data_IF_240724557585
#
_entry.id   IF_240724557585
#
_cell.length_a   1.000
_cell.length_b   1.000
_cell.length_c   1.000
_cell.angle_alpha   90.00
_cell.angle_beta   90.00
_cell.angle_gamma   90.00
#
_symmetry.space_group_name_H-M   'P 1'
#
loop_
_entity.id
_entity.type
_entity.pdbx_description
1 polymer ?
#
# COMPACT_ATOMS: atom_id res chain seq x y z
N UNK A 1 6.14 21.61 7.04
CA UNK A 1 5.51 20.88 8.05
C UNK A 1 4.73 20.22 9.09
N UNK A 2 3.56 20.82 9.14
CA UNK A 2 2.36 20.88 9.66
C UNK A 2 1.33 20.36 8.39
N UNK A 3 0.99 20.92 7.50
CA UNK A 3 0.50 20.52 6.26
C UNK A 3 1.06 19.34 5.38
N UNK A 4 2.78 18.89 5.82
CA UNK A 4 3.12 17.95 5.36
C UNK A 4 2.97 17.00 5.47
N UNK A 5 2.82 16.71 7.12
CA UNK A 5 2.66 15.85 8.06
C UNK A 5 1.20 15.47 8.02
N UNK A 6 0.26 16.33 7.67
CA UNK A 6 -1.07 16.23 7.19
C UNK A 6 -1.31 15.24 6.57
N UNK A 7 -0.63 15.83 4.93
CA UNK A 7 -0.78 14.93 4.06
C UNK A 7 -0.29 13.50 4.46
N UNK A 8 1.26 13.57 5.02
CA UNK A 8 1.55 12.33 5.40
C UNK A 8 0.54 10.73 6.58
N UNK A 9 -0.33 11.70 6.82
CA UNK A 9 -1.19 11.34 8.02
C UNK A 9 -2.22 10.25 7.27
N UNK A 10 -2.25 10.06 5.56
CA UNK A 10 -3.18 8.99 5.06
C UNK A 10 -2.62 7.91 4.69
N UNK A 11 -1.11 7.83 5.37
CA UNK A 11 -0.51 6.53 5.47
C UNK A 11 -0.57 5.65 6.38
N UNK A 12 -1.52 5.82 7.82
CA UNK A 12 -0.83 5.50 9.01
C UNK A 12 -2.26 4.80 9.31
N UNK A 13 -2.69 3.92 10.03
CA UNK A 13 -3.85 3.08 10.05
C UNK A 13 -5.01 4.08 11.22
N UNK A 14 -6.25 3.80 10.90
CA UNK A 14 -7.29 5.08 11.21
C UNK A 14 -6.62 5.58 13.00
N UNK A 15 -6.34 4.29 13.65
CA UNK A 15 -6.02 4.24 15.21
C UNK A 15 -4.74 5.20 15.11
N UNK A 16 -3.60 4.84 14.17
CA UNK A 16 -2.38 5.79 14.46
C UNK A 16 -2.72 6.98 13.19
N UNK A 17 -3.61 7.35 12.94
CA UNK A 17 -4.01 8.52 12.14
C UNK A 17 -4.71 9.35 13.29
N UNK A 18 -5.95 9.06 13.78
CA UNK A 18 -6.29 9.49 15.18
C UNK A 18 -5.37 10.32 16.28
N UNK A 19 -4.38 9.27 16.57
CA UNK A 19 -3.34 9.69 17.25
C UNK A 19 -2.16 10.70 17.23
N UNK A 20 -1.84 10.54 16.02
CA UNK A 20 -0.88 11.39 15.25
C UNK A 20 -1.44 13.18 15.02
N UNK A 21 -2.72 12.97 14.54
CA UNK A 21 -3.88 14.40 13.96
C UNK A 21 -3.83 15.18 15.88
N UNK A 22 -3.95 14.17 16.92
CA UNK A 22 -4.57 14.89 18.36
C UNK A 22 -2.66 15.21 18.64
N UNK A 23 -2.22 14.60 18.57
CA UNK A 23 -1.04 15.08 19.16
C UNK A 23 -0.14 16.26 18.52
N UNK A 24 -0.72 16.41 17.36
CA UNK A 24 -0.20 17.56 16.15
C UNK A 24 -0.53 18.64 17.20
N UNK A 25 -2.01 18.24 17.42
CA UNK A 25 -2.81 19.18 17.18
C UNK A 25 -2.65 19.74 19.18
N UNK A 26 -2.27 18.54 20.11
CA UNK A 26 -1.65 19.00 21.03
C UNK A 26 -0.61 19.87 20.65
N UNK A 27 0.15 19.64 20.07
CA UNK A 27 1.47 20.08 20.08
C UNK A 27 1.63 21.45 19.78
N UNK A 28 1.07 21.90 18.37
CA UNK A 28 0.51 23.38 18.15
C UNK A 28 0.09 23.91 19.26
N UNK A 29 -1.15 23.82 19.98
CA UNK A 29 -1.56 24.48 20.69
C UNK A 29 -0.90 24.91 22.02
N UNK A 30 0.31 23.53 22.25
CA UNK A 30 1.22 23.78 23.11
C UNK A 30 2.31 25.22 22.99
N UNK A 31 2.48 25.30 21.72
CA UNK A 31 3.55 25.92 20.88
C UNK A 31 3.07 27.30 20.45
N UNK A 32 1.53 27.51 20.36
CA UNK A 32 0.81 28.73 19.92
C UNK A 32 0.48 29.04 21.67
N UNK A 33 0.77 28.94 22.34
CA UNK A 33 0.58 29.91 24.21
C UNK A 33 1.17 31.05 23.84
N UNK A 34 0.48 31.39 23.99
CA UNK A 34 1.04 33.83 23.96
C UNK A 34 2.19 33.31 24.71
N UNK A 35 3.30 34.18 24.31
CA UNK A 35 4.74 34.67 25.15
C UNK A 35 3.97 35.42 26.06
N UNK A 36 4.47 35.30 27.17
CA UNK A 36 3.84 36.67 28.23
C UNK A 36 4.51 38.13 27.86
N UNK A 37 3.60 38.92 28.12
CA UNK A 37 3.67 40.24 27.26
C UNK A 37 4.64 40.81 28.07
N UNK A 38 5.76 41.00 26.58
CA UNK A 38 7.07 42.19 27.00
C UNK A 38 6.48 43.51 27.66
N UNK A 39 7.03 43.58 28.55
CA UNK A 39 6.28 44.62 29.02
C UNK A 39 7.26 46.36 28.38
N UNK A 40 6.60 47.07 27.98
CA UNK A 40 6.84 48.34 27.02
C UNK A 40 7.62 49.53 27.76
N UNK A 41 9.34 49.48 28.03
CA UNK A 41 9.98 50.34 28.29
C UNK A 41 10.95 50.12 27.62
N UNK A 42 11.37 51.39 26.76
CA UNK A 42 13.17 52.00 26.06
C UNK A 42 13.41 51.24 25.29
N UNK A 43 12.80 51.78 24.21
CA UNK A 43 14.02 52.18 23.25
C UNK A 43 13.55 53.87 23.40
N UNK A 44 14.96 54.95 23.30
CA UNK A 44 15.12 55.90 23.45
C UNK A 44 16.55 56.38 23.02
N UNK A 45 16.76 56.48 21.19
CA UNK A 45 17.48 57.07 21.04
C UNK A 45 17.30 58.58 21.30
N UNK A 46 18.58 59.28 21.76
CA UNK A 46 18.86 60.38 21.66
C UNK A 46 20.45 61.16 21.46
N UNK A 47 19.96 62.01 20.13
CA UNK A 47 21.20 63.07 19.88
C UNK A 47 21.72 63.97 20.52
N UNK A 48 22.90 64.67 21.02
CA UNK A 48 22.99 65.97 21.04
C UNK A 48 22.69 66.50 22.27
N UNK A 49 23.77 66.85 22.93
CA UNK A 49 24.26 68.47 23.51
C UNK A 49 23.34 69.15 25.20
N UNK A 50 24.77 69.38 25.78
CA UNK A 50 24.16 70.79 26.79
C UNK A 50 23.83 70.21 28.28
N UNK A 51 24.48 70.63 29.11
CA UNK A 51 25.09 70.78 30.46
C UNK A 51 24.04 71.98 30.96
N UNK A 52 23.02 71.72 32.16
CA UNK A 52 23.07 72.24 33.14
C UNK A 52 22.68 71.72 34.46
N UNK A 53 23.50 71.97 35.45
CA UNK A 53 23.23 71.54 36.67
C UNK A 53 21.69 72.26 37.40
N UNK A 54 21.18 71.54 38.34
CA UNK A 54 20.28 72.24 38.90
C UNK A 54 19.82 71.17 40.66
N UNK A 55 20.87 71.50 41.82
CA UNK A 55 19.83 71.11 42.81
C UNK A 55 19.31 69.89 43.54
N UNK A 56 20.09 69.34 44.34
CA UNK A 56 19.41 68.47 45.17
C UNK A 56 19.15 69.20 46.32
N UNK A 57 17.83 68.84 46.82
CA UNK A 57 17.75 69.01 47.94
C UNK A 57 16.08 68.40 48.34
N UNK A 58 16.14 67.48 49.14
CA UNK A 58 15.46 66.98 50.09
C UNK A 58 13.74 66.49 49.46
N UNK A 59 13.54 65.39 49.15
CA UNK A 59 12.22 64.32 49.76
C UNK A 59 12.35 62.70 50.06
N UNK A 60 11.65 62.18 50.51
CA UNK A 60 11.64 60.57 50.85
C UNK A 60 11.18 59.68 49.75
N UNK A 61 11.71 59.17 49.84
CA UNK A 61 11.55 57.84 48.67
C UNK A 61 9.69 57.25 49.09
N UNK A 62 9.11 56.87 48.19
CA UNK A 62 7.61 56.36 48.42
C UNK A 62 8.29 55.01 48.25
N UNK A 63 7.64 54.05 49.29
CA UNK A 63 7.67 52.70 49.64
C UNK A 63 7.63 51.51 48.60
N UNK A 64 8.69 50.63 47.99
CA UNK A 64 8.82 49.76 47.18
C UNK A 64 7.84 48.56 47.52
N UNK A 65 6.66 48.25 47.33
CA UNK A 65 5.99 47.67 47.17
C UNK A 65 6.76 46.08 46.49
N UNK A 66 6.76 44.91 47.59
CA UNK A 66 7.08 43.93 46.74
C UNK A 66 6.64 42.90 45.73
N UNK A 67 6.47 43.28 44.31
CA UNK A 67 6.19 42.47 43.41
C UNK A 67 6.97 41.31 43.04
N UNK A 68 6.37 40.25 44.40
CA UNK A 68 6.69 38.80 44.83
C UNK A 68 6.08 37.76 43.69
N UNK A 69 6.10 37.95 42.15
CA UNK A 69 6.22 36.84 41.41
C UNK A 69 5.94 35.46 42.20
N UNK A 70 5.04 35.15 42.97
CA UNK A 70 4.80 33.65 43.26
C UNK A 70 5.69 32.72 42.62
N UNK A 71 6.70 31.78 42.81
CA UNK A 71 7.13 30.68 42.33
C UNK A 71 5.97 30.02 41.82
N UNK A 72 6.15 29.05 40.82
CA UNK A 72 4.66 28.12 40.32
C UNK A 72 4.57 27.13 41.41
N UNK A 73 3.31 27.24 42.49
CA UNK A 73 2.62 25.89 43.42
C UNK A 73 3.84 24.97 42.90
N UNK A 74 4.17 24.84 43.82
CA UNK A 74 5.33 23.09 43.55
C UNK A 74 4.39 22.09 43.50
N UNK A 75 3.29 21.95 43.70
CA UNK A 75 2.11 20.96 43.20
C UNK A 75 1.61 20.96 41.76
N UNK A 76 1.78 22.20 41.12
CA UNK A 76 1.38 22.65 39.86
C UNK A 76 2.45 22.00 38.77
N UNK A 77 4.10 21.63 38.37
CA UNK A 77 5.08 21.00 38.13
C UNK A 77 5.05 19.93 38.96
N UNK A 78 4.84 19.42 39.56
CA UNK A 78 4.45 17.74 39.70
C UNK A 78 3.34 17.14 39.02
N UNK A 79 2.09 17.62 38.76
CA UNK A 79 0.98 17.39 38.69
C UNK A 79 1.46 17.51 36.61
N UNK A 80 2.16 18.37 35.92
CA UNK A 80 2.25 18.78 34.87
C UNK A 80 3.43 17.53 34.21
N UNK A 81 4.40 17.33 35.50
CA UNK A 81 5.52 16.08 34.71
C UNK A 81 4.85 14.79 34.86
N UNK A 82 3.97 14.59 36.00
CA UNK A 82 3.01 13.10 35.87
C UNK A 82 2.03 13.06 34.56
N UNK A 83 1.41 14.20 34.22
CA UNK A 83 0.32 14.47 33.25
C UNK A 83 1.53 13.97 31.66
N UNK A 84 2.73 14.76 31.51
CA UNK A 84 4.07 14.29 30.65
C UNK A 84 4.33 12.99 30.51
N UNK A 85 4.78 12.09 31.39
CA UNK A 85 5.13 10.47 31.64
C UNK A 85 3.41 9.94 31.53
N UNK A 86 2.22 10.17 31.69
CA UNK A 86 1.10 9.25 31.49
C UNK A 86 1.15 9.73 29.82
N UNK A 87 1.36 10.75 29.30
CA UNK A 87 1.20 10.81 27.79
C UNK A 87 2.74 10.15 27.00
N UNK A 88 3.44 10.29 28.02
CA UNK A 88 4.97 9.07 27.28
C UNK A 88 4.33 7.91 27.04
N UNK A 89 3.81 7.29 27.93
CA UNK A 89 3.65 5.97 28.53
C UNK A 89 2.52 5.43 27.18
N UNK A 90 1.47 6.45 27.08
CA UNK A 90 0.44 6.30 26.60
C UNK A 90 1.20 6.36 24.72
N UNK A 91 1.83 7.30 24.61
CA UNK A 91 2.65 7.46 23.24
C UNK A 91 3.01 5.79 22.75
N UNK A 92 4.08 5.29 24.13
CA UNK A 92 4.94 4.44 23.85
C UNK A 92 4.21 2.85 23.55
N UNK A 93 3.06 2.72 24.22
CA UNK A 93 2.03 1.84 24.51
C UNK A 93 1.05 1.86 23.37
N UNK A 94 1.36 3.04 22.80
CA UNK A 94 0.41 2.79 21.43
C UNK A 94 0.92 2.49 19.99
N UNK A 95 2.96 2.86 20.41
CA UNK A 95 3.60 2.83 19.18
C UNK A 95 3.59 0.72 19.00
N UNK A 96 4.08 0.44 20.37
CA UNK A 96 4.03 -0.62 20.76
C UNK A 96 2.94 -2.03 19.77
N UNK A 97 2.21 -0.97 20.05
CA UNK A 97 0.22 -2.06 19.45
C UNK A 97 0.35 -1.37 18.04
N UNK A 98 0.64 -0.43 17.69
CA UNK A 98 0.89 -0.14 16.24
C UNK A 98 2.10 -0.93 15.63
N UNK A 99 3.43 -1.19 16.37
CA UNK A 99 4.28 -1.57 15.78
C UNK A 99 4.36 -3.25 15.59
N UNK A 100 3.72 -3.93 16.65
CA UNK A 100 4.11 -5.40 17.00
C UNK A 100 2.72 -6.07 16.89
N UNK A 101 1.62 -5.35 18.28
CA UNK A 101 0.51 -5.59 18.65
C UNK A 101 -0.78 -5.99 17.71
N UNK A 102 -0.96 -4.91 16.91
CA UNK A 102 -1.85 -5.28 15.63
C UNK A 102 -1.49 -6.67 14.38
N UNK A 103 -0.49 -6.41 14.57
CA UNK A 103 -0.03 -7.81 13.43
C UNK A 103 -0.33 -9.25 14.53
N UNK A 104 0.17 -9.16 15.96
CA UNK A 104 0.09 -10.67 16.37
C UNK A 104 -1.06 -10.35 16.68
N UNK A 105 -2.25 -9.44 17.24
CA UNK A 105 -4.02 -9.52 16.74
C UNK A 105 -4.31 -10.02 15.85
N UNK A 106 -3.85 -9.45 14.47
CA UNK A 106 -4.23 -10.04 13.26
C UNK A 106 -3.66 -11.95 13.00
N UNK A 107 -2.53 -11.66 13.47
CA UNK A 107 -2.39 -13.43 12.76
C UNK A 107 -3.30 -14.10 14.12
N UNK A 108 -3.26 -14.13 15.44
CA UNK A 108 -4.13 -14.51 16.30
C UNK A 108 -5.76 -14.96 16.14
N UNK A 109 -5.98 -14.08 15.61
CA UNK A 109 -7.77 -13.80 15.07
C UNK A 109 -7.84 -14.99 14.58
N UNK A 110 -6.88 -15.17 13.07
CA UNK A 110 -6.90 -16.21 12.32
C UNK A 110 -6.84 -17.58 12.01
N UNK A 111 -7.19 -18.63 11.69
CA UNK A 111 -6.82 -20.05 11.37
C UNK A 111 -7.44 -20.66 10.11
N UNK A 112 -6.23 -21.92 9.88
CA UNK A 112 -6.61 -22.58 8.63
C UNK A 112 -7.82 -23.03 8.79
N UNK A 113 -8.83 -23.27 7.66
CA UNK A 113 -10.27 -24.19 8.24
C UNK A 113 -9.62 -25.67 8.26
N UNK A 114 -10.39 -26.28 9.15
CA UNK A 114 -10.09 -27.79 9.88
C UNK A 114 -10.66 -28.39 8.47
N UNK A 115 -9.93 -29.26 8.58
CA UNK A 115 -10.40 -30.79 7.72
C UNK A 115 -11.87 -31.04 8.45
N UNK A 116 -12.85 -31.65 7.35
CA UNK A 116 -13.93 -32.23 8.11
C UNK A 116 -13.63 -33.76 8.70
N UNK A 117 -14.10 -34.15 9.96
CA UNK A 117 -13.74 -35.41 10.26
C UNK A 117 -14.09 -36.80 9.86
N UNK A 118 -14.81 -36.48 8.61
CA UNK A 118 -15.63 -37.41 7.50
C UNK A 118 -14.91 -37.63 6.85
N UNK A 119 -13.25 -37.31 6.68
CA UNK A 119 -12.55 -37.76 5.33
C UNK A 119 -11.54 -38.88 5.73
N UNK A 120 -11.76 -40.12 5.37
CA UNK A 120 -10.98 -41.30 5.99
C UNK A 120 -9.33 -41.39 5.46
N UNK A 121 -8.89 -40.21 4.75
CA UNK A 121 -8.19 -40.23 4.08
C UNK A 121 -7.09 -39.02 5.04
N UNK A 122 -5.51 -39.11 5.23
CA UNK A 122 -4.84 -37.80 5.91
C UNK A 122 -4.56 -37.10 4.67
N UNK A 123 -5.65 -36.15 4.79
CA UNK A 123 -6.40 -34.93 3.91
C UNK A 123 -5.01 -34.16 3.88
N UNK A 124 -4.17 -34.81 2.58
CA UNK A 124 -2.76 -33.32 2.30
C UNK A 124 -2.71 -32.56 1.97
N UNK A 125 -3.96 -31.25 2.39
CA UNK A 125 -4.13 -29.91 2.32
C UNK A 125 -3.01 -29.40 1.59
N UNK A 126 -2.82 -28.07 0.52
CA UNK A 126 -1.86 -27.46 0.46
C UNK A 126 -2.28 -26.14 0.78
N UNK A 127 -1.35 -24.89 1.45
CA UNK A 127 -2.10 -23.97 1.72
C UNK A 127 -1.23 -23.05 0.79
N UNK A 128 -2.02 -22.39 0.22
CA UNK A 128 -1.78 -21.06 -0.87
C UNK A 128 -2.19 -20.06 0.13
N UNK A 129 -0.99 -18.97 0.72
CA UNK A 129 -0.80 -17.94 0.45
C UNK A 129 -1.07 -16.97 -1.06
N UNK A 130 -2.33 -16.06 -0.76
CA UNK A 130 -2.30 -15.17 -1.98
C UNK A 130 -2.31 -13.54 -1.78
N UNK A 131 -1.34 -13.17 -2.02
CA UNK A 131 -1.01 -11.68 -1.99
C UNK A 131 -1.49 -10.56 -3.43
N UNK A 132 -1.94 -9.95 -3.26
CA UNK A 132 -2.79 -8.84 -4.33
C UNK A 132 -2.70 -7.48 -3.96
N UNK A 133 -2.47 -6.82 -5.20
CA UNK A 133 -2.17 -5.12 -5.14
C UNK A 133 -1.02 -4.25 -4.33
N UNK A 134 0.56 -5.56 -3.78
CA UNK A 134 1.30 -4.50 -3.13
C UNK A 134 1.29 -3.31 -3.74
N UNK A 135 1.60 -2.68 -4.99
CA UNK A 135 1.25 -1.53 -5.11
C UNK A 135 2.25 -0.71 -4.34
N UNK A 136 3.42 -0.81 -4.64
CA UNK A 136 4.62 -0.03 -4.09
C UNK A 136 4.46 1.03 -4.42
N UNK A 137 4.67 2.04 -3.72
CA UNK A 137 4.27 3.25 -3.71
C UNK A 137 5.52 3.97 -4.36
N UNK A 138 5.69 4.57 -5.49
CA UNK A 138 6.99 5.76 -6.50
C UNK A 138 6.21 6.73 -6.85
N UNK A 139 6.82 7.83 -7.65
CA UNK A 139 6.89 8.91 -8.18
C UNK A 139 5.39 9.20 -8.89
N UNK A 140 5.12 7.66 -9.16
CA UNK A 140 3.49 7.96 -10.01
C UNK A 140 2.20 7.77 -8.87
N UNK A 141 2.65 7.06 -7.16
CA UNK A 141 1.46 7.34 -6.84
C UNK A 141 0.76 7.96 -6.20
N UNK A 142 1.20 9.30 -5.94
CA UNK A 142 1.37 10.76 -4.82
C UNK A 142 1.66 11.32 -6.28
N UNK A 143 1.30 12.26 -6.02
CA UNK A 143 1.43 13.76 -6.59
C UNK A 143 2.21 14.84 -5.80
N UNK A 144 3.86 14.03 -5.66
CA UNK A 144 4.38 14.62 -4.81
C UNK A 144 5.91 14.46 -5.84
N UNK A 145 6.79 15.58 -5.25
CA UNK A 145 7.79 15.92 -6.20
C UNK A 145 8.75 14.70 -6.14
N UNK A 146 9.50 13.75 -7.26
CA UNK A 146 10.57 12.73 -6.82
C UNK A 146 11.75 13.18 -5.84
N UNK A 147 11.77 12.37 -4.77
CA UNK A 147 13.22 12.41 -4.27
C UNK A 147 12.35 13.58 -2.66
N UNK A 148 11.41 14.03 -2.75
CA UNK A 148 10.96 14.46 -1.59
C UNK A 148 11.07 13.93 -0.55
N UNK A 149 11.02 14.60 0.77
CA UNK A 149 10.78 14.15 2.10
C UNK A 149 10.06 12.90 2.45
N UNK A 150 8.56 13.73 1.57
CA UNK A 150 7.62 13.68 2.55
C UNK A 150 6.78 12.46 0.95
N UNK A 151 7.56 11.90 0.17
CA UNK A 151 7.51 10.69 -0.77
C UNK A 151 8.22 9.66 -0.30
N UNK A 152 9.49 10.26 0.13
CA UNK A 152 10.29 8.59 0.96
C UNK A 152 9.90 8.44 2.31
N UNK A 153 9.14 9.36 2.83
CA UNK A 153 8.20 8.95 4.14
C UNK A 153 6.95 8.02 3.61
N UNK A 154 6.50 8.33 2.58
CA UNK A 154 5.25 7.47 2.34
C UNK A 154 5.61 6.08 2.04
N UNK A 155 6.83 6.03 0.80
CA UNK A 155 7.50 4.70 0.58
C UNK A 155 8.29 3.73 1.65
N UNK A 156 8.81 4.72 2.88
CA UNK A 156 9.40 4.01 3.88
C UNK A 156 8.47 3.22 4.63
N UNK A 157 7.26 4.09 5.32
CA UNK A 157 6.08 3.77 6.13
C UNK A 157 5.46 2.44 5.51
N UNK A 158 5.00 2.99 3.96
CA UNK A 158 3.98 1.36 3.79
C UNK A 158 5.06 0.28 3.37
N UNK A 159 6.34 0.30 2.74
CA UNK A 159 7.10 -0.56 2.80
C UNK A 159 7.14 -1.62 4.07
N UNK A 160 7.58 -0.67 5.45
CA UNK A 160 7.77 -1.24 6.31
C UNK A 160 6.16 -2.02 6.79
N UNK A 161 4.80 -1.45 6.64
CA UNK A 161 3.49 -1.84 6.54
C UNK A 161 3.72 -2.57 5.75
N UNK A 162 4.12 -3.59 4.80
CA UNK A 162 3.89 -4.38 3.91
C UNK A 162 4.95 -5.82 4.18
N UNK A 163 6.09 -5.61 4.70
CA UNK A 163 7.31 -6.16 5.56
C UNK A 163 6.28 -6.78 6.09
N UNK A 164 6.30 -5.96 7.16
CA UNK A 164 5.52 -6.68 8.84
C UNK A 164 4.24 -7.51 8.45
N UNK A 165 3.47 -7.35 7.65
CA UNK A 165 2.42 -7.99 7.13
C UNK A 165 2.55 -9.04 6.60
N UNK A 166 3.62 -9.25 5.77
CA UNK A 166 4.06 -10.39 5.38
C UNK A 166 4.72 -11.72 6.63
N UNK A 167 5.50 -10.75 7.27
CA UNK A 167 6.99 -11.37 8.17
C UNK A 167 6.02 -11.80 9.17
N UNK A 168 4.90 -11.26 9.56
CA UNK A 168 4.54 -11.54 11.17
C UNK A 168 2.89 -12.28 11.22
N UNK A 169 1.73 -11.74 9.36
CA UNK A 169 0.72 -12.53 9.61
C UNK A 169 0.89 -13.44 8.48
N UNK A 170 1.40 -13.49 7.48
CA UNK A 170 1.27 -14.35 6.13
C UNK A 170 2.47 -15.57 6.71
N UNK A 171 3.84 -15.18 6.93
CA UNK A 171 4.69 -16.41 7.12
C UNK A 171 4.46 -17.61 8.10
N UNK A 172 4.04 -16.75 9.04
CA UNK A 172 3.47 -17.75 10.00
C UNK A 172 2.05 -18.74 10.35
N UNK A 173 2.00 -18.70 9.46
CA UNK A 173 1.36 -19.44 8.67
C UNK A 173 1.32 -20.74 7.62
N UNK A 174 2.50 -20.77 7.88
CA UNK A 174 3.09 -21.78 6.93
C UNK A 174 2.36 -21.97 5.47
N UNK A 175 2.79 -21.47 4.56
CA UNK A 175 1.93 -21.48 3.71
C UNK A 175 2.95 -22.61 2.63
N UNK A 176 2.10 -23.49 2.12
CA UNK A 176 3.45 -24.32 0.95
C UNK A 176 3.47 -23.38 -0.14
N UNK A 177 2.70 -22.63 -0.88
CA UNK A 177 2.87 -21.72 -2.00
C UNK A 177 2.58 -20.11 -1.82
N UNK A 178 2.99 -19.31 -2.38
CA UNK A 178 2.73 -17.71 -2.25
C UNK A 178 2.94 -17.63 -3.73
N UNK A 179 1.29 -16.87 -3.34
CA UNK A 179 1.21 -16.22 -5.02
C UNK A 179 0.73 -14.32 -5.01
N UNK A 180 1.57 -13.80 -6.06
CA UNK A 180 1.35 -12.42 -6.38
C UNK A 180 0.31 -12.35 -7.37
N UNK A 181 -0.88 -11.49 -7.05
CA UNK A 181 -1.72 -11.87 -8.28
C UNK A 181 -1.69 -10.29 -8.98
N UNK A 182 -0.49 -9.60 -9.27
CA UNK A 182 0.03 -8.52 -9.85
C UNK A 182 -0.39 -7.17 -9.26
N UNK A 183 0.06 -6.08 -9.80
CA UNK A 183 0.48 -5.09 -9.64
C UNK A 183 1.22 -4.34 -8.15
N UNK A 184 2.29 -5.17 -8.66
CA UNK A 184 3.44 -5.08 -7.53
C UNK A 184 4.26 -3.45 -7.20
N UNK A 185 3.92 -2.90 -8.24
CA UNK A 185 4.62 -1.82 -8.52
C UNK A 185 3.08 -1.04 -8.73
N UNK A 186 3.32 0.60 -8.91
CA UNK A 186 2.45 1.59 -8.62
C UNK A 186 2.24 2.07 -9.98
N UNK A 187 3.56 2.20 -10.51
CA UNK A 187 4.10 3.22 -11.97
C UNK A 187 5.07 2.09 -12.59
N UNK A 188 4.61 1.00 -12.34
CA UNK A 188 5.60 -0.40 -12.94
C UNK A 188 5.61 0.21 -14.32
N UNK A 189 5.10 0.03 -15.33
CA UNK A 189 4.69 0.74 -16.83
C UNK A 189 5.41 2.22 -17.12
N UNK A 190 5.47 2.95 -16.18
CA UNK A 190 5.63 4.02 -16.42
C UNK A 190 7.19 4.80 -15.97
N UNK A 191 7.71 4.16 -15.26
CA UNK A 191 9.16 3.83 -14.28
C UNK A 191 9.85 3.82 -15.14
N UNK A 192 11.13 4.88 -15.46
CA UNK A 192 12.57 4.42 -16.11
C UNK A 192 12.89 2.97 -15.53
N UNK A 193 14.02 2.91 -16.53
CA UNK A 193 14.91 1.38 -15.88
C UNK A 193 15.00 1.33 -14.62
N UNK A 194 16.11 2.75 -14.31
CA UNK A 194 16.61 2.62 -12.82
C UNK A 194 15.73 2.55 -11.72
N UNK A 195 14.76 3.47 -11.67
CA UNK A 195 13.32 3.82 -11.13
C UNK A 195 12.75 2.59 -10.77
N UNK A 196 12.18 1.68 -11.99
CA UNK A 196 12.13 0.30 -11.69
C UNK A 196 12.99 -0.46 -11.10
N UNK A 197 14.19 -0.85 -11.15
CA UNK A 197 14.95 -1.48 -10.01
C UNK A 197 15.42 -1.06 -8.82
N UNK A 198 15.07 -0.02 -8.64
CA UNK A 198 14.86 0.75 -7.26
C UNK A 198 13.76 0.18 -6.59
N UNK A 199 12.40 0.33 -7.20
CA UNK A 199 11.08 -0.43 -6.83
C UNK A 199 11.50 -2.18 -6.70
N UNK A 200 12.14 -2.57 -7.67
CA UNK A 200 12.64 -4.02 -7.76
C UNK A 200 13.00 -4.73 -6.02
N UNK A 201 14.20 -3.80 -5.99
CA UNK A 201 14.94 -3.94 -4.65
C UNK A 201 14.13 -3.64 -3.39
N UNK A 202 13.45 -2.45 -3.79
CA UNK A 202 12.59 -2.62 -2.42
C UNK A 202 11.37 -3.49 -2.23
N UNK A 203 10.93 -4.16 -3.79
CA UNK A 203 10.03 -5.22 -3.37
C UNK A 203 10.27 -6.62 -3.13
N UNK A 204 11.63 -6.87 -3.58
CA UNK A 204 12.60 -7.89 -3.09
C UNK A 204 13.09 -8.01 -1.55
N UNK A 205 13.22 -6.76 -1.16
CA UNK A 205 13.29 -6.41 0.30
C UNK A 205 12.52 -6.59 1.32
N UNK A 206 11.27 -5.92 1.11
CA UNK A 206 9.40 -5.63 1.84
C UNK A 206 9.70 -8.06 1.80
N UNK A 207 9.68 -8.29 1.15
CA UNK A 207 8.80 -9.23 1.18
C UNK A 207 10.15 -10.95 1.03
N UNK A 208 11.42 -10.17 1.82
CA UNK A 208 11.95 -11.68 2.39
C UNK A 208 12.74 -12.51 1.00
N UNK A 209 12.85 -12.12 -0.25
CA UNK A 209 12.93 -13.10 -1.50
C UNK A 209 14.55 -13.22 -1.40
N UNK A 210 15.12 -12.14 -0.53
CA UNK A 210 17.03 -12.50 -0.80
C UNK A 210 17.27 -13.61 0.16
N UNK A 211 16.39 -13.63 1.47
CA UNK A 211 16.15 -15.00 2.37
C UNK A 211 15.84 -16.69 1.67
N UNK A 212 14.95 -16.18 1.33
CA UNK A 212 14.61 -17.34 0.07
C UNK A 212 15.45 -18.03 -0.31
N UNK A 213 16.87 -17.43 -0.97
CA UNK A 213 17.91 -17.59 -1.22
C UNK A 213 18.92 -18.79 -0.63
N UNK A 214 18.88 -18.61 0.34
CA UNK A 214 19.47 -19.66 1.56
C UNK A 214 18.71 -20.71 2.11
N UNK A 215 17.18 -20.64 2.04
CA UNK A 215 16.50 -21.73 2.75
C UNK A 215 15.49 -22.11 1.69
N UNK A 216 15.02 -22.41 0.74
CA UNK A 216 14.29 -22.29 -0.33
C UNK A 216 12.64 -23.57 -0.12
N UNK A 217 11.78 -23.48 1.21
CA UNK A 217 11.13 -24.29 0.86
C UNK A 217 9.86 -23.61 0.22
N UNK A 218 9.47 -22.92 -0.08
CA UNK A 218 7.46 -22.42 -0.30
C UNK A 218 8.49 -21.62 -1.70
N UNK A 219 7.35 -22.33 -2.73
CA UNK A 219 7.78 -21.77 -4.18
C UNK A 219 6.53 -20.67 -4.41
N UNK A 220 6.91 -19.38 -5.08
CA UNK A 220 6.32 -18.47 -4.74
C UNK A 220 6.34 -18.48 -6.62
N UNK A 221 4.91 -17.70 -7.27
CA UNK A 221 4.35 -17.48 -8.79
C UNK A 221 3.88 -15.90 -8.65
N UNK A 222 4.14 -15.11 -9.66
CA UNK A 222 4.04 -14.15 -10.15
C UNK A 222 3.01 -13.84 -11.28
N UNK A 223 2.00 -13.06 -10.99
CA UNK A 223 0.95 -13.05 -11.80
C UNK A 223 1.08 -11.56 -12.59
N UNK A 224 1.31 -10.65 -14.22
CA UNK A 224 1.30 -9.79 -13.85
C UNK A 224 0.17 -9.23 -13.89
N UNK A 225 0.09 -7.82 -13.26
CA UNK A 225 -0.98 -6.73 -13.30
C UNK A 225 -0.90 -5.48 -14.71
N UNK A 226 -1.45 -4.84 -14.45
CA UNK A 226 -1.66 -3.80 -15.54
C UNK A 226 -0.89 -2.53 -15.10
N UNK A 227 -0.84 -2.34 -13.90
CA UNK A 227 0.39 -1.22 -13.44
C UNK A 227 1.65 -1.93 -13.65
N UNK A 228 1.81 -3.16 -13.75
CA UNK A 228 3.34 -4.01 -13.59
C UNK A 228 3.78 -3.91 -15.48
N UNK A 229 2.35 -4.35 -16.36
CA UNK A 229 3.09 -4.10 -17.78
C UNK A 229 1.79 -3.02 -19.02
N UNK A 230 1.02 -3.22 -18.17
CA UNK A 230 -0.19 -2.12 -19.03
C UNK A 230 -1.40 -2.93 -19.45
N UNK A 231 -1.70 -2.26 -20.92
CA UNK A 231 -2.92 -3.26 -22.11
C UNK A 231 -2.06 -3.13 -23.10
N UNK A 232 -2.69 -3.77 -23.99
CA UNK A 232 -2.85 -4.35 -25.32
C UNK A 232 -2.15 -3.41 -26.26
N UNK A 233 -2.84 -1.80 -25.61
CA UNK A 233 -2.44 -0.55 -26.37
C UNK A 233 -1.00 -0.10 -26.38
N UNK A 234 -0.76 -0.38 -24.96
CA UNK A 234 0.63 -0.13 -24.50
C UNK A 234 2.11 -0.61 -24.99
N UNK A 235 1.50 -1.76 -24.65
CA UNK A 235 2.43 -3.07 -25.07
C UNK A 235 3.14 -2.63 -27.02
N UNK A 236 2.24 -2.21 -27.57
CA UNK A 236 2.58 -2.06 -29.10
C UNK A 236 3.52 -1.13 -29.30
N UNK A 237 3.70 0.03 -27.96
CA UNK A 237 4.49 1.24 -27.96
C UNK A 237 5.70 0.93 -27.31
N UNK A 238 5.44 0.16 -26.37
CA UNK A 238 6.74 -0.36 -25.25
C UNK A 238 7.10 -1.71 -24.63
N UNK A 239 7.25 -2.57 -25.35
CA UNK A 239 7.62 -4.01 -26.23
C UNK A 239 8.95 -4.20 -24.66
N UNK A 240 9.64 -3.26 -24.36
CA UNK A 240 10.66 -3.05 -23.07
C UNK A 240 10.13 -3.42 -22.08
N UNK A 241 8.58 -3.29 -21.64
CA UNK A 241 8.04 -3.27 -20.10
C UNK A 241 7.89 -4.58 -20.12
N UNK A 242 7.48 -5.34 -21.29
CA UNK A 242 6.85 -6.69 -20.85
C UNK A 242 8.55 -7.38 -21.11
N UNK A 243 9.40 -6.89 -21.85
CA UNK A 243 10.67 -8.12 -21.68
C UNK A 243 10.98 -7.79 -20.46
N UNK A 244 11.65 -6.74 -19.60
CA UNK A 244 11.72 -6.34 -18.59
C UNK A 244 11.16 -7.24 -17.38
N UNK A 245 10.08 -7.34 -17.04
CA UNK A 245 8.37 -8.26 -16.42
C UNK A 245 9.10 -9.39 -16.43
N UNK A 246 9.50 -10.37 -17.63
CA UNK A 246 9.34 -11.72 -18.40
C UNK A 246 10.71 -12.32 -18.03
N UNK A 247 12.07 -10.79 -17.99
CA UNK A 247 13.03 -11.30 -17.59
C UNK A 247 13.04 -11.49 -15.93
N UNK A 248 12.08 -10.96 -15.35
CA UNK A 248 12.47 -10.80 -14.18
C UNK A 248 11.41 -12.25 -12.67
N UNK A 249 10.24 -12.29 -13.90
CA UNK A 249 8.94 -12.53 -12.91
C UNK A 249 8.67 -13.82 -13.77
N UNK A 250 9.36 -14.29 -14.89
CA UNK A 250 9.21 -15.25 -16.16
C UNK A 250 8.08 -14.64 -16.61
N UNK A 251 7.34 -15.86 -17.15
CA UNK A 251 6.25 -15.97 -18.65
C UNK A 251 5.23 -15.23 -17.63
N UNK A 252 4.31 -14.65 -18.83
CA UNK A 252 3.20 -14.13 -18.34
C UNK A 252 1.85 -14.86 -18.15
N UNK A 253 2.08 -16.13 -19.36
CA UNK A 253 1.27 -17.27 -19.36
C UNK A 253 1.76 -18.49 -19.14
N UNK A 254 1.56 -19.28 -17.69
CA UNK A 254 2.00 -20.43 -17.44
C UNK A 254 0.58 -21.65 -16.84
N UNK A 255 1.10 -22.36 -16.37
CA UNK A 255 0.44 -23.15 -15.32
C UNK A 255 1.64 -24.04 -14.78
N UNK A 256 1.08 -24.42 -13.30
CA UNK A 256 1.98 -24.82 -12.45
C UNK A 256 0.87 -25.70 -11.56
N UNK A 257 1.59 -27.11 -11.33
CA UNK A 257 0.49 -27.82 -10.24
C UNK A 257 0.51 -27.68 -8.89
N UNK A 258 -0.37 -28.14 -8.17
CA UNK A 258 0.06 -27.64 -6.34
C UNK A 258 -1.06 -28.71 -6.02
N UNK A 259 -0.33 -29.75 -5.23
CA UNK A 259 -1.09 -30.91 -4.91
C UNK A 259 -1.70 -32.07 -5.96
N UNK A 260 -3.05 -31.43 -6.14
CA UNK A 260 -3.98 -31.86 -7.46
C UNK A 260 -4.69 -31.00 -8.19
N UNK A 261 -4.04 -29.88 -8.04
CA UNK A 261 -5.00 -28.74 -8.58
C UNK A 261 -4.09 -28.04 -9.69
N UNK A 262 -4.21 -27.91 -10.87
CA UNK A 262 -3.07 -27.07 -11.76
C UNK A 262 -3.86 -25.86 -11.81
N UNK A 263 -3.20 -24.75 -11.27
CA UNK A 263 -3.45 -23.25 -11.55
C UNK A 263 -2.74 -22.93 -12.66
N UNK A 264 -3.54 -22.47 -13.91
CA UNK A 264 -3.59 -21.62 -14.98
C UNK A 264 -3.18 -20.42 -14.67
N UNK A 265 -2.56 -19.90 -15.27
CA UNK A 265 -2.21 -17.78 -14.62
C UNK A 265 -2.45 -17.86 -16.73
N UNK A 266 -3.11 -16.37 -16.81
CA UNK A 266 -3.57 -15.97 -17.89
C UNK A 266 -3.05 -14.51 -17.82
N UNK A 267 -2.37 -14.22 -19.33
CA UNK A 267 -2.45 -12.68 -19.26
C UNK A 267 -3.69 -11.93 -19.75
N UNK A 268 -4.15 -11.16 -18.80
CA UNK A 268 -5.66 -10.83 -18.90
C UNK A 268 -5.38 -9.64 -19.61
N UNK A 269 -4.48 -8.90 -19.45
CA UNK A 269 -4.22 -7.30 -20.36
C UNK A 269 -4.00 -7.65 -21.87
N UNK A 270 -3.75 -8.48 -22.41
CA UNK A 270 -3.96 -9.24 -23.80
C UNK A 270 -5.36 -9.77 -24.35
N UNK A 271 -6.11 -10.23 -23.81
CA UNK A 271 -7.05 -10.98 -24.23
C UNK A 271 -8.44 -9.80 -24.40
N UNK A 272 -8.37 -9.20 -24.03
CA UNK A 272 -9.06 -8.01 -25.37
C UNK A 272 -8.63 -7.16 -25.84
N UNK A 273 -9.07 -6.33 -26.90
CA UNK A 273 -8.56 -5.20 -28.40
C UNK A 273 -9.25 -5.85 -29.33
N UNK A 274 -8.87 -5.12 -30.21
CA UNK A 274 -9.42 -4.42 -31.36
C UNK A 274 -8.98 -5.68 -32.67
N UNK A 275 -9.23 -5.61 -34.30
CA UNK A 275 -9.15 -6.98 -34.88
C UNK A 275 -7.63 -7.45 -35.24
N UNK A 276 -6.54 -6.33 -35.36
CA UNK A 276 -4.53 -6.68 -35.64
C UNK A 276 -4.45 -7.25 -34.35
N UNK A 277 -4.19 -8.74 -34.21
CA UNK A 277 -3.57 -9.69 -33.45
C UNK A 277 -2.09 -9.06 -33.08
N UNK A 278 -2.04 -8.73 -32.10
CA UNK A 278 -0.94 -8.26 -31.29
C UNK A 278 0.20 -9.77 -31.21
N UNK A 279 1.19 -9.56 -31.03
CA UNK A 279 1.94 -10.66 -30.47
C UNK A 279 1.56 -11.43 -29.30
N UNK A 280 1.32 -10.66 -28.34
CA UNK A 280 1.34 -11.25 -26.91
C UNK A 280 -0.20 -11.31 -27.51
N UNK A 281 -0.93 -10.89 -27.68
CA UNK A 281 -2.48 -11.59 -27.41
C UNK A 281 -2.31 -13.25 -28.23
N UNK A 282 -1.78 -13.50 -29.27
CA UNK A 282 -1.73 -14.39 -30.22
C UNK A 282 -1.02 -15.60 -29.25
N UNK A 283 0.02 -15.16 -28.79
CA UNK A 283 0.59 -15.85 -27.53
C UNK A 283 -0.11 -16.21 -26.11
N UNK A 284 -1.05 -15.23 -25.79
CA UNK A 284 -1.62 -16.10 -24.53
C UNK A 284 -3.07 -16.70 -25.20
N UNK A 285 -3.32 -16.51 -26.17
CA UNK A 285 -4.56 -17.60 -26.79
C UNK A 285 -4.20 -18.85 -27.44
N UNK A 286 -2.99 -18.59 -27.55
CA UNK A 286 -2.13 -19.99 -28.21
C UNK A 286 -1.69 -20.95 -27.17
N UNK A 287 -1.68 -20.45 -26.00
CA UNK A 287 -1.28 -21.28 -24.56
C UNK A 287 -2.96 -21.56 -23.99
N UNK A 288 -3.75 -20.87 -24.02
CA UNK A 288 -5.23 -21.22 -23.81
C UNK A 288 -6.01 -22.36 -24.52
N UNK A 289 -5.14 -21.93 -25.86
CA UNK A 289 -5.79 -23.37 -26.82
C UNK A 289 -5.06 -25.01 -26.78
N UNK A 290 -4.00 -24.79 -26.09
CA UNK A 290 -2.67 -25.58 -26.03
C UNK A 290 -3.23 -26.22 -24.84
N UNK A 291 -3.68 -25.53 -24.04
CA UNK A 291 -4.15 -26.32 -22.46
C UNK A 291 -5.62 -26.68 -22.65
N UNK A 292 -6.25 -26.53 -23.44
CA UNK A 292 -7.69 -26.78 -23.45
C UNK A 292 -7.95 -28.01 -24.19
N UNK A 293 -6.68 -28.16 -25.75
CA UNK A 293 -6.58 -29.76 -26.52
C UNK A 293 -5.66 -30.32 -25.56
N UNK A 294 -5.43 -30.13 -24.59
CA UNK A 294 -4.53 -31.05 -23.49
C UNK A 294 -5.56 -32.21 -22.90
N UNK A 295 -5.29 -33.56 -22.75
CA UNK A 295 -6.10 -34.22 -21.73
C UNK A 295 -5.47 -34.51 -20.60
N UNK A 296 -5.70 -33.39 -19.57
CA UNK A 296 -5.14 -33.14 -18.20
C UNK A 296 -7.07 -33.48 -17.19
N UNK A 297 -6.48 -34.61 -16.75
CA UNK A 297 -7.43 -34.87 -15.38
C UNK A 297 -7.44 -34.09 -14.25
N UNK A 298 -6.66 -32.73 -13.61
CA UNK A 298 -6.91 -32.82 -12.43
C UNK A 298 -7.51 -31.51 -12.64
N UNK A 299 -8.75 -30.74 -11.79
CA UNK A 299 -9.13 -29.50 -11.95
C UNK A 299 -8.51 -28.58 -12.07
N UNK A 300 -8.93 -27.24 -12.49
CA UNK A 300 -8.49 -26.52 -12.97
C UNK A 300 -8.69 -24.67 -11.97
N UNK A 301 -7.52 -24.58 -11.67
CA UNK A 301 -8.04 -22.74 -11.02
C UNK A 301 -7.69 -21.68 -11.83
N UNK A 302 -8.17 -20.84 -12.86
CA UNK A 302 -7.87 -19.79 -13.12
C UNK A 302 -7.70 -18.81 -12.85
N UNK A 303 -6.34 -17.71 -12.78
CA UNK A 303 -5.90 -16.90 -12.70
C UNK A 303 -5.43 -16.22 -13.44
N UNK A 304 -6.17 -14.62 -12.88
CA UNK A 304 -6.54 -13.42 -14.10
C UNK A 304 -6.34 -12.25 -13.06
N UNK A 305 -5.17 -11.54 -13.17
CA UNK A 305 -5.54 -10.00 -12.87
C UNK A 305 -6.80 -9.57 -13.15
N UNK A 306 -7.14 -8.74 -14.27
CA UNK A 306 -8.19 -7.93 -15.16
C UNK A 306 -9.30 -9.20 -15.02
N UNK A 307 -10.23 -8.69 -13.78
CA UNK A 307 -11.47 -9.94 -13.77
C UNK A 307 -12.28 -9.98 -14.82
N UNK A 308 -13.13 -11.29 -14.76
CA UNK A 308 -13.69 -11.19 -15.77
C UNK A 308 -14.90 -11.09 -15.71
N UNK A 309 -15.70 -11.11 -17.01
CA UNK A 309 -16.76 -10.01 -17.30
C UNK A 309 -18.00 -10.52 -16.15
N UNK A 310 -18.88 -8.77 -15.91
CA UNK A 310 -20.01 -8.78 -14.96
C UNK A 310 -20.86 -7.93 -15.31
N UNK A 311 -22.23 -8.03 -15.63
CA UNK A 311 -22.80 -7.21 -15.76
C UNK A 311 -22.96 -5.94 -15.09
N UNK A 312 -23.21 -4.79 -16.07
CA UNK A 312 -23.20 -3.34 -15.67
C UNK A 312 -24.55 -3.48 -14.74
N UNK A 313 -24.32 -2.41 -13.34
CA UNK A 313 -25.03 -2.47 -12.67
C UNK A 313 -25.28 -3.76 -11.11
N UNK A 314 -24.33 -4.70 -11.39
CA UNK A 314 -24.06 -5.58 -10.50
C UNK A 314 -24.23 -4.51 -9.40
N UNK A 315 -24.85 -5.00 -7.83
CA UNK A 315 -24.38 -4.69 -6.53
C UNK A 315 -23.05 -5.01 -6.58
N UNK A 316 -22.17 -4.19 -5.07
CA UNK A 316 -21.01 -4.38 -5.20
C UNK A 316 -20.65 -4.69 -3.76
N UNK A 317 -21.86 -4.72 -2.96
CA UNK A 317 -21.83 -5.34 -1.44
C UNK A 317 -21.76 -4.00 -0.38
N UNK A 318 -21.97 -3.62 0.10
CA UNK A 318 -21.66 -2.36 1.52
C UNK A 318 -20.37 -1.96 1.68
N UNK A 319 -19.58 -2.72 1.16
CA UNK A 319 -18.12 -2.64 1.51
C UNK A 319 -17.19 -2.08 0.34
N UNK A 320 -17.74 -1.31 -0.21
CA UNK A 320 -17.35 -1.08 -1.60
C UNK A 320 -17.66 0.50 -1.69
N UNK A 321 -16.34 1.46 -2.14
CA UNK A 321 -16.09 2.69 -2.22
C UNK A 321 -17.22 3.05 -3.77
N UNK A 322 -17.46 2.00 -4.73
CA UNK A 322 -17.93 1.87 -5.75
C UNK A 322 -19.84 1.78 -5.25
N UNK A 323 -20.74 1.51 -5.76
CA UNK A 323 -22.00 1.08 -5.41
C UNK A 323 -22.12 -0.33 -6.20
N UNK A 324 -21.98 0.07 -7.60
CA UNK A 324 -22.20 -0.95 -8.52
C UNK A 324 -20.80 -0.96 -9.23
N UNK A 325 -21.03 -2.13 -10.28
CA UNK A 325 -19.99 -2.82 -11.47
C UNK A 325 -20.27 -1.63 -12.85
N UNK A 326 -19.37 -1.30 -13.34
CA UNK A 326 -19.47 -0.67 -14.85
C UNK A 326 -18.42 -1.24 -15.28
N UNK A 327 -18.87 -1.35 -16.53
CA UNK A 327 -17.47 -1.86 -17.65
C UNK A 327 -17.08 -0.92 -18.33
N UNK A 328 -16.35 0.01 -17.97
CA UNK A 328 -15.53 0.87 -18.08
C UNK A 328 -14.59 0.42 -19.37
N UNK A 329 -14.36 0.70 -20.38
CA UNK A 329 -13.32 0.11 -21.51
C UNK A 329 -13.03 1.83 -22.38
N UNK A 330 -11.40 1.69 -22.45
CA UNK A 330 -11.09 2.91 -23.15
C UNK A 330 -10.04 2.42 -23.54
N UNK A 331 -10.38 2.07 -25.36
CA UNK A 331 -9.96 2.02 -26.26
C UNK A 331 -8.98 2.91 -27.13
N UNK A 332 -7.67 2.63 -27.45
CA UNK A 332 -7.02 3.32 -28.43
C UNK A 332 -7.45 3.58 -30.01
N UNK A 333 -7.26 4.77 -30.24
CA UNK A 333 -7.83 4.95 -31.86
C UNK A 333 -7.21 4.04 -32.95
N UNK A 334 -8.18 3.90 -33.70
CA UNK A 334 -7.94 2.62 -35.07
C UNK A 334 -8.07 1.43 -34.60
N UNK A 335 -8.25 0.45 -33.32
CA UNK A 335 -8.41 -0.38 -32.92
C UNK A 335 -6.94 -0.86 -32.49
N UNK A 336 -6.17 0.25 -32.11
CA UNK A 336 -5.18 -0.20 -31.86
C UNK A 336 -5.05 -1.24 -30.58
N UNK A 337 -5.51 -1.77 -29.74
CA UNK A 337 -6.18 -2.42 -28.46
C UNK A 337 -6.17 -1.44 -27.68
N UNK A 338 -6.10 -2.62 -26.58
CA UNK A 338 -7.20 -1.47 -25.40
C UNK A 338 -6.22 -0.31 -24.53
N UNK A 339 -6.27 0.98 -23.79
CA UNK A 339 -5.68 1.79 -23.15
C UNK A 339 -5.91 1.29 -21.73
N UNK A 340 -7.21 1.24 -21.34
CA UNK A 340 -7.88 0.35 -20.29
C UNK A 340 -9.11 -0.17 -19.82
N UNK A 341 -9.59 -1.23 -19.42
CA UNK A 341 -10.33 -2.29 -18.98
C UNK A 341 -11.03 -2.21 -17.72
N UNK A 342 -12.17 -2.26 -17.10
CA UNK A 342 -12.24 -2.59 -15.76
C UNK A 342 -12.58 -4.35 -15.52
N UNK A 343 -12.83 -5.06 -16.84
CA UNK A 343 -13.32 -6.33 -16.74
C UNK A 343 -13.46 -6.79 -17.53
N UNK A 344 -12.67 -8.32 -18.53
CA UNK A 344 -12.51 -8.52 -19.55
C UNK A 344 -14.16 -8.29 -20.43
N UNK A 345 -14.31 -8.84 -21.50
CA UNK A 345 -15.13 -8.85 -22.26
C UNK A 345 -16.20 -9.64 -21.89
N UNK A 346 -17.36 -9.82 -21.93
CA UNK A 346 -18.59 -10.78 -21.95
C UNK A 346 -17.88 -12.05 -22.95
N UNK A 347 -17.59 -11.80 -24.12
CA UNK A 347 -17.41 -12.73 -25.06
C UNK A 347 -15.57 -13.25 -24.90
N UNK A 348 -14.59 -12.48 -24.66
CA UNK A 348 -13.57 -12.89 -23.69
C UNK A 348 -13.89 -13.95 -22.84
N UNK A 349 -14.63 -13.41 -21.34
CA UNK A 349 -14.96 -14.43 -20.58
C UNK A 349 -15.49 -15.71 -20.93
N UNK A 350 -16.88 -15.79 -21.57
CA UNK A 350 -17.50 -16.68 -21.99
C UNK A 350 -16.11 -17.73 -22.76
N UNK A 351 -15.36 -17.56 -23.65
CA UNK A 351 -14.46 -18.12 -24.49
C UNK A 351 -13.39 -18.70 -23.61
N UNK A 352 -12.94 -18.01 -22.88
CA UNK A 352 -11.89 -18.47 -21.39
C UNK A 352 -12.54 -19.92 -20.58
N UNK A 353 -13.77 -19.21 -20.34
CA UNK A 353 -14.29 -20.18 -19.59
C UNK A 353 -14.86 -21.34 -20.30
N UNK A 354 -15.21 -21.15 -21.17
CA UNK A 354 -15.42 -22.67 -22.23
C UNK A 354 -14.52 -23.27 -22.79
N UNK A 355 -13.05 -22.82 -22.94
CA UNK A 355 -11.65 -23.58 -23.36
C UNK A 355 -11.32 -24.12 -21.99
N UNK A 356 -11.02 -23.27 -20.87
CA UNK A 356 -10.46 -23.85 -19.98
C UNK A 356 -11.39 -24.74 -18.76
N UNK A 357 -12.46 -24.61 -19.22
CA UNK A 357 -13.50 -25.07 -18.12
C UNK A 357 -13.05 -25.43 -16.50
N UNK A 358 -12.84 -24.10 -15.68
CA UNK A 358 -11.99 -24.15 -14.43
C UNK A 358 -12.94 -24.59 -13.63
N UNK A 359 -12.58 -25.15 -12.41
CA UNK A 359 -13.21 -25.45 -11.36
C UNK A 359 -13.70 -24.00 -10.13
N UNK A 360 -12.88 -23.18 -10.19
CA UNK A 360 -13.14 -21.50 -9.30
C UNK A 360 -12.24 -21.31 -10.31
N UNK A 361 -12.62 -19.45 -10.12
CA UNK A 361 -11.32 -18.69 -10.49
C UNK A 361 -11.02 -17.78 -9.52
N UNK A 362 -10.01 -16.70 -9.83
CA UNK A 362 -9.59 -15.84 -8.64
C UNK A 362 -9.03 -14.76 -9.44
N UNK A 363 -9.77 -13.57 -9.22
CA UNK A 363 -8.87 -11.93 -9.82
C UNK A 363 -9.03 -11.17 -8.98
N UNK A 364 -7.84 -10.07 -9.34
CA UNK A 364 -7.41 -9.34 -8.67
C UNK A 364 -7.33 -7.65 -9.57
N UNK A 365 -7.71 -6.77 -9.07
CA UNK A 365 -7.60 -5.41 -10.00
C UNK A 365 -8.46 -4.38 -9.07
N UNK A 366 -9.08 -4.72 -8.02
CA UNK A 366 -9.98 -3.89 -7.30
C UNK A 366 -9.31 -4.00 -5.58
N UNK A 367 -8.17 -3.60 -5.56
CA UNK A 367 -7.98 -4.55 -4.45
C UNK A 367 -8.94 -5.04 -3.23
N UNK A 368 -9.74 -6.43 -3.88
CA UNK A 368 -10.56 -7.13 -3.92
C UNK A 368 -10.40 -8.95 -4.38
N UNK A 369 -10.01 -9.71 -3.90
CA UNK A 369 -9.99 -11.27 -4.41
C UNK A 369 -11.38 -11.75 -3.92
N UNK A 370 -11.89 -11.65 -5.38
CA UNK A 370 -13.31 -12.12 -5.51
C UNK A 370 -12.88 -13.63 -6.25
N UNK A 371 -13.82 -14.24 -5.75
CA UNK A 371 -14.49 -15.68 -5.47
C UNK A 371 -15.51 -15.17 -6.29
N UNK A 372 -16.05 -15.81 -7.25
CA UNK A 372 -17.54 -15.85 -7.90
C UNK A 372 -17.90 -17.19 -8.55
#
# INVERSE_FOLDING_TARGET
LSNELTSASQVFSPFSRHFLTKSSQFLSRTLESPLPPRDPCRGLTGPEGGALDLDCNGAAPPSRGPWCSKPPRRGTMQSATRLTLLLCAAWVAALLYGEMGAYWAAHLSCSWPSASSSSPSPSNHVKVAVIADPQLMDRTSLSLPPGSVALQAAEFFTDLNMRRSFQSVVLPFKPDVVLFLGDYFDGGTYLSDEEWQDSLFRFKHIFSMSEQRTNPHVPIYYLSGNHDIGYSAFHSVHPEVISRYEKEFGPRNFQFLSGKVDFVVVDAQTLDGGATQSKERSSSWEFIKTLSAGNESNPKILLTHIPLYRPDNTPCGPHRSSPAINQRIYSAAMDQGIKYQNYLSKQTSDLLLGLLKPVSFFCNFWRFLSHI
#
